data_IF_975382926470
#
_entry.id   IF_975382926470
#
_cell.length_a   1.000
_cell.length_b   1.000
_cell.length_c   1.000
_cell.angle_alpha   90.00
_cell.angle_beta   90.00
_cell.angle_gamma   90.00
#
_symmetry.space_group_name_H-M   'P 1'
#
loop_
_entity.id
_entity.type
_entity.pdbx_description
1 polymer ?
#
# COMPACT_ATOMS: atom_id res chain seq x y z
N UNK A 1 3.83 1.44 -6.86
CA UNK A 1 4.26 0.45 -7.61
C UNK A 1 4.90 1.67 -8.69
N UNK A 2 4.37 2.70 -8.80
CA UNK A 2 5.68 3.64 -10.18
C UNK A 2 6.91 4.18 -9.65
N UNK A 3 7.40 4.17 -8.35
CA UNK A 3 8.36 4.17 -8.28
C UNK A 3 9.60 2.77 -7.85
N UNK A 4 9.12 1.71 -8.71
CA UNK A 4 9.63 0.59 -8.57
C UNK A 4 11.00 0.37 -9.01
N UNK A 5 11.16 1.07 -10.18
CA UNK A 5 12.23 0.91 -11.01
C UNK A 5 13.29 2.11 -10.07
N UNK A 6 12.84 2.93 -9.53
CA UNK A 6 13.72 4.33 -9.62
C UNK A 6 14.40 3.56 -8.05
N UNK A 7 13.39 2.93 -7.07
CA UNK A 7 14.25 2.20 -5.54
C UNK A 7 14.94 1.45 -6.19
N UNK A 8 14.83 0.24 -7.21
CA UNK A 8 15.89 -0.86 -7.49
C UNK A 8 16.95 -0.06 -7.72
N UNK A 9 16.84 1.22 -8.48
CA UNK A 9 18.10 1.77 -9.25
C UNK A 9 18.68 2.49 -8.12
N UNK A 10 18.41 2.62 -7.09
CA UNK A 10 18.98 3.50 -6.13
C UNK A 10 20.02 2.23 -4.84
N UNK A 11 18.89 1.10 -4.79
CA UNK A 11 19.39 -0.16 -3.94
C UNK A 11 20.69 -0.42 -5.21
N UNK A 12 20.72 -0.95 -6.69
CA UNK A 12 22.09 -1.19 -7.06
C UNK A 12 23.01 -0.03 -6.89
N UNK A 13 22.61 0.94 -7.03
CA UNK A 13 23.54 1.77 -6.71
C UNK A 13 24.51 1.95 -5.05
N UNK A 14 23.95 1.79 -4.51
CA UNK A 14 24.40 1.76 -2.97
C UNK A 14 24.98 0.34 -3.09
N UNK A 15 24.78 -0.61 -3.43
CA UNK A 15 25.40 -2.18 -3.42
C UNK A 15 26.40 -1.78 -4.22
N UNK A 16 26.73 -1.29 -4.98
CA UNK A 16 28.04 -0.84 -6.20
C UNK A 16 29.14 0.18 -5.74
N UNK A 17 28.14 1.09 -4.63
CA UNK A 17 29.59 2.12 -4.28
C UNK A 17 29.39 2.28 -2.79
N UNK A 18 28.65 2.41 -1.94
CA UNK A 18 28.55 2.38 -0.77
C UNK A 18 28.63 1.14 0.48
N UNK A 19 27.91 -0.19 -0.50
CA UNK A 19 28.12 -1.24 0.39
C UNK A 19 29.05 -2.91 -0.41
N UNK A 20 29.61 -2.29 -1.08
CA UNK A 20 30.50 -3.38 -2.13
C UNK A 20 30.54 -4.91 -1.62
N UNK A 21 30.96 -4.86 -0.01
CA UNK A 21 30.93 -5.78 0.78
C UNK A 21 29.54 -7.20 0.78
N UNK A 22 28.22 -6.06 0.74
CA UNK A 22 27.27 -7.11 0.75
C UNK A 22 27.05 -8.46 -0.20
N UNK A 23 26.84 -9.52 0.36
CA UNK A 23 26.28 -10.63 -0.26
C UNK A 23 24.73 -10.43 -0.76
N UNK A 24 24.39 -9.61 -1.72
CA UNK A 24 22.94 -9.11 -1.84
C UNK A 24 23.16 -9.17 -3.33
N UNK A 25 22.24 -9.92 -3.44
CA UNK A 25 21.31 -10.11 -5.15
C UNK A 25 20.12 -9.68 -5.10
N UNK A 26 19.53 -8.38 -6.26
CA UNK A 26 18.83 -7.80 -6.25
C UNK A 26 18.16 -8.44 -7.90
N UNK A 27 16.62 -8.27 -7.71
CA UNK A 27 15.74 -8.44 -9.23
C UNK A 27 14.28 -7.96 -9.07
N UNK A 28 13.91 -7.49 -10.03
CA UNK A 28 12.72 -6.92 -10.41
C UNK A 28 11.92 -7.77 -10.55
N UNK A 29 10.61 -8.18 -9.84
CA UNK A 29 9.43 -9.10 -10.25
C UNK A 29 8.60 -8.61 -10.39
N UNK A 30 8.84 -7.13 -11.05
CA UNK A 30 7.31 -6.23 -11.04
C UNK A 30 6.43 -7.04 -11.95
N UNK A 31 6.67 -7.20 -13.35
CA UNK A 31 5.87 -7.81 -13.99
C UNK A 31 5.41 -9.67 -14.30
N UNK A 32 5.63 -9.91 -13.05
CA UNK A 32 5.71 -11.41 -12.40
C UNK A 32 4.40 -11.64 -11.62
N UNK A 33 3.70 -9.96 -11.54
CA UNK A 33 3.17 -10.62 -10.04
C UNK A 33 1.71 -9.71 -11.12
N UNK A 34 0.70 -10.26 -10.84
CA UNK A 34 -0.81 -9.82 -10.78
C UNK A 34 -1.65 -9.38 -9.40
N UNK A 35 -1.35 -7.76 -9.38
CA UNK A 35 -2.54 -7.83 -7.93
C UNK A 35 -3.66 -7.25 -8.11
N UNK A 36 -4.45 -8.14 -7.64
CA UNK A 36 -6.23 -7.62 -7.56
C UNK A 36 -6.45 -7.22 -5.87
N UNK A 37 -7.07 -5.81 -5.66
CA UNK A 37 -7.23 -5.92 -4.78
C UNK A 37 -9.20 -5.47 -4.16
N UNK A 38 -9.62 -6.28 -3.59
CA UNK A 38 -10.64 -6.38 -2.91
C UNK A 38 -10.68 -5.99 -1.45
N UNK A 39 -11.89 -5.05 -1.46
CA UNK A 39 -12.06 -4.05 -0.61
C UNK A 39 -13.48 -3.80 -0.44
N UNK A 40 -13.92 -3.77 1.20
CA UNK A 40 -15.05 -3.54 1.59
C UNK A 40 -15.46 -4.45 2.76
N UNK A 41 -16.79 -4.49 3.64
CA UNK A 41 -16.77 -5.45 4.60
C UNK A 41 -17.40 -6.57 4.19
N UNK A 42 -17.45 -6.67 2.88
CA UNK A 42 -18.06 -8.27 2.62
C UNK A 42 -16.83 -8.96 2.05
N UNK A 43 -15.68 -8.51 1.86
CA UNK A 43 -14.39 -9.02 1.15
C UNK A 43 -13.93 -10.59 1.33
N UNK A 44 -14.17 -10.34 3.14
CA UNK A 44 -14.07 -12.12 3.38
C UNK A 44 -15.08 -12.83 2.66
N UNK A 45 -16.18 -12.55 2.88
CA UNK A 45 -17.19 -13.47 2.05
C UNK A 45 -16.90 -13.78 0.98
N UNK A 46 -16.26 -12.77 -0.08
CA UNK A 46 -15.83 -13.13 -1.42
C UNK A 46 -14.90 -14.00 -1.41
N UNK A 47 -14.00 -13.72 -1.10
CA UNK A 47 -12.49 -14.35 -1.36
C UNK A 47 -12.59 -15.83 -0.37
N UNK A 48 -13.72 -15.66 1.14
CA UNK A 48 -13.43 -17.30 1.13
C UNK A 48 -13.79 -18.69 0.29
N UNK A 49 -14.67 -18.87 -0.34
CA UNK A 49 -15.01 -19.48 -1.43
C UNK A 49 -14.27 -20.04 -2.04
N UNK A 50 -13.15 -18.83 -2.63
CA UNK A 50 -12.29 -19.39 -3.20
C UNK A 50 -10.74 -19.82 -2.85
N UNK A 51 -10.68 -19.08 -1.67
CA UNK A 51 -9.27 -19.21 -1.16
C UNK A 51 -9.12 -20.78 -0.78
N UNK A 52 -7.70 -21.05 -0.50
CA UNK A 52 -7.61 -22.76 -0.19
C UNK A 52 -6.20 -22.75 0.45
N UNK A 53 -6.40 -23.09 2.02
CA UNK A 53 -4.97 -23.07 2.66
C UNK A 53 -4.60 -21.97 3.49
N UNK A 54 -5.67 -21.12 3.61
CA UNK A 54 -5.38 -19.61 4.14
C UNK A 54 -6.61 -19.28 4.70
N UNK A 55 -6.82 -19.19 6.31
CA UNK A 55 -7.30 -19.34 7.03
C UNK A 55 -7.50 -17.13 7.13
N UNK A 56 -8.78 -16.61 6.49
CA UNK A 56 -9.09 -15.45 6.63
C UNK A 56 -9.47 -14.87 7.88
N UNK A 57 -9.77 -15.55 8.73
CA UNK A 57 -9.96 -15.19 9.95
C UNK A 57 -9.71 -13.98 10.69
N UNK A 58 -10.46 -12.83 11.01
CA UNK A 58 -10.07 -12.03 11.91
C UNK A 58 -8.49 -12.11 12.70
N UNK A 59 -8.56 -13.30 13.24
CA UNK A 59 -7.63 -13.27 14.37
C UNK A 59 -6.33 -14.13 14.09
N UNK A 60 -6.52 -15.05 12.35
CA UNK A 60 -5.49 -15.70 11.66
C UNK A 60 -4.83 -14.66 11.04
N UNK A 61 -5.96 -13.79 10.14
CA UNK A 61 -5.42 -12.75 9.37
C UNK A 61 -5.42 -11.25 9.49
N UNK A 62 -4.74 -10.84 10.75
CA UNK A 62 -5.09 -9.23 11.31
C UNK A 62 -4.22 -8.49 10.59
N UNK A 63 -4.46 -7.29 10.12
CA UNK A 63 -4.30 -6.19 9.49
C UNK A 63 -2.60 -6.03 9.60
N UNK A 64 -2.28 -5.87 8.06
CA UNK A 64 -0.48 -5.52 7.80
C UNK A 64 0.10 -7.38 8.19
N UNK A 65 -0.58 -8.34 7.69
CA UNK A 65 -0.18 -9.62 7.93
C UNK A 65 -0.19 -10.42 6.19
N UNK A 66 0.29 -11.13 5.87
CA UNK A 66 0.60 -11.93 4.82
C UNK A 66 0.65 -13.52 4.89
N UNK A 67 0.08 -14.48 4.00
CA UNK A 67 -0.06 -15.64 3.74
C UNK A 67 0.11 -16.04 2.58
N UNK A 68 0.46 -17.57 2.35
CA UNK A 68 0.99 -18.01 1.16
C UNK A 68 -0.34 -19.38 1.14
N UNK A 69 -1.40 -19.66 -0.33
CA UNK A 69 -1.85 -20.28 -0.11
C UNK A 69 -2.18 -20.71 -1.80
N UNK A 70 -3.28 -20.96 -2.07
CA UNK A 70 -3.96 -20.24 -3.76
C UNK A 70 -5.41 -20.05 -3.51
N UNK A 71 -5.42 -19.73 -4.83
CA UNK A 71 -7.24 -18.69 -5.22
C UNK A 71 -7.46 -19.78 -6.54
N UNK A 72 -8.37 -20.20 -6.57
CA UNK A 72 -9.34 -20.77 -7.79
C UNK A 72 -8.00 -21.99 -8.16
N UNK A 73 -6.72 -22.70 -7.17
CA UNK A 73 -5.97 -23.67 -7.30
C UNK A 73 -4.89 -22.88 -7.80
N UNK A 74 -4.90 -21.88 -8.40
CA UNK A 74 -2.93 -21.02 -8.43
C UNK A 74 -2.73 -20.39 -7.11
N UNK A 75 -1.58 -20.39 -7.23
CA UNK A 75 -0.65 -20.17 -6.21
C UNK A 75 -0.27 -18.55 -5.65
N UNK A 76 -0.67 -18.36 -4.53
CA UNK A 76 -1.16 -16.78 -4.03
C UNK A 76 -0.52 -16.48 -3.15
N UNK A 77 -0.28 -15.38 -3.00
CA UNK A 77 0.36 -14.21 -1.94
C UNK A 77 -0.36 -13.34 -1.30
N UNK A 78 -1.41 -13.45 -0.52
CA UNK A 78 -2.58 -12.29 0.24
C UNK A 78 -1.95 -11.59 1.24
N UNK A 79 -2.20 -10.72 0.97
CA UNK A 79 -2.14 -9.43 2.13
C UNK A 79 -3.10 -9.16 2.84
N UNK A 80 -3.16 -9.00 3.66
CA UNK A 80 -4.21 -8.19 4.82
C UNK A 80 -3.92 -6.72 4.69
N UNK A 81 -3.89 -6.24 3.81
CA UNK A 81 -3.56 -4.67 3.58
C UNK A 81 -4.70 -3.67 2.67
N UNK A 82 -4.71 -2.52 2.75
CA UNK A 82 -5.99 -1.35 2.44
C UNK A 82 -5.45 -0.22 2.07
N UNK A 83 -5.46 0.66 0.86
CA UNK A 83 -5.41 1.70 0.88
C UNK A 83 -6.39 2.63 0.20
N UNK A 84 -7.23 2.21 0.42
CA UNK A 84 -8.82 2.40 0.51
C UNK A 84 -9.23 3.12 2.11
N UNK A 85 -8.32 2.08 3.06
CA UNK A 85 -9.33 1.76 4.13
C UNK A 85 -10.12 1.23 5.12
N UNK A 86 -10.76 0.58 4.14
CA UNK A 86 -11.72 -0.60 4.57
C UNK A 86 -10.78 -1.57 4.53
N UNK A 87 -11.89 -2.69 4.99
CA UNK A 87 -11.44 -4.24 5.20
C UNK A 87 -11.07 -4.04 3.88
N UNK A 88 -9.85 -5.23 3.52
CA UNK A 88 -9.56 -5.24 2.41
C UNK A 88 -7.98 -6.78 2.22
N UNK A 89 -8.14 -6.66 1.02
CA UNK A 89 -6.95 -7.76 1.02
C UNK A 89 -6.56 -7.59 -0.66
N UNK A 90 -5.34 -7.42 -1.00
CA UNK A 90 -4.51 -7.83 -2.12
C UNK A 90 -4.44 -9.45 -2.29
N UNK A 91 -4.91 -9.51 -3.60
CA UNK A 91 -4.26 -11.01 -4.31
C UNK A 91 -3.22 -10.87 -4.73
N UNK A 92 -2.20 -11.56 -4.46
CA UNK A 92 -1.25 -11.38 -5.61
C UNK A 92 -1.11 -12.64 -6.31
N UNK A 93 -1.20 -12.81 -7.59
CA UNK A 93 -0.99 -13.91 -8.36
C UNK A 93 0.39 -13.68 -9.35
N UNK A 94 0.64 -15.02 -9.85
CA UNK A 94 1.74 -14.85 -11.23
C UNK A 94 0.63 -14.04 -12.22
N UNK A 95 1.60 -13.14 -12.94
CA UNK A 95 0.74 -12.43 -14.06
C UNK A 95 -0.17 -13.15 -15.60
N UNK A 96 0.40 -14.36 -15.32
CA UNK A 96 -0.54 -15.30 -16.56
C UNK A 96 -2.21 -15.62 -16.25
N UNK A 97 -2.51 -15.64 -14.92
CA UNK A 97 -3.17 -16.03 -13.95
C UNK A 97 -4.61 -14.54 -13.38
N UNK A 98 -3.76 -13.44 -13.55
CA UNK A 98 -4.42 -12.07 -13.41
C UNK A 98 -5.93 -12.24 -13.97
N UNK A 99 -5.95 -12.28 -14.77
CA UNK A 99 -7.54 -12.06 -15.68
C UNK A 99 -8.37 -13.69 -14.99
N UNK A 100 -7.91 -14.83 -14.67
CA UNK A 100 -8.86 -15.65 -14.88
C UNK A 100 -9.38 -15.54 -13.52
N UNK A 101 -7.92 -15.08 -12.57
CA UNK A 101 -8.82 -14.54 -11.10
C UNK A 101 -9.35 -13.74 -10.94
N UNK A 102 -9.13 -12.45 -11.29
CA UNK A 102 -10.04 -11.34 -11.30
C UNK A 102 -11.77 -11.39 -11.70
N UNK A 103 -11.75 -12.49 -13.03
CA UNK A 103 -12.98 -12.97 -13.05
C UNK A 103 -14.04 -14.21 -12.38
N UNK A 104 -12.94 -14.79 -11.93
CA UNK A 104 -13.87 -15.62 -10.36
C UNK A 104 -14.11 -14.94 -9.31
N UNK A 105 -12.89 -13.90 -8.42
CA UNK A 105 -13.38 -12.78 -7.47
C UNK A 105 -14.78 -12.05 -8.15
N UNK A 106 -14.59 -11.65 -9.07
CA UNK A 106 -15.65 -10.84 -9.56
C UNK A 106 -17.36 -11.43 -9.85
N UNK A 107 -17.59 -12.87 -10.22
CA UNK A 107 -18.40 -13.68 -10.69
C UNK A 107 -18.80 -13.99 -8.94
N UNK A 108 -17.96 -14.75 -8.22
CA UNK A 108 -18.24 -14.72 -6.79
C UNK A 108 -18.69 -14.03 -5.76
N UNK A 109 -18.35 -12.55 -6.10
CA UNK A 109 -18.72 -11.05 -5.63
C UNK A 109 -20.60 -10.76 -6.20
N UNK A 110 -20.54 -11.29 -6.97
CA UNK A 110 -22.29 -10.96 -8.13
C UNK A 110 -23.28 -10.78 -6.76
N UNK A 111 -23.19 -12.16 -5.80
CA UNK A 111 -24.25 -12.32 -4.60
C UNK A 111 -24.26 -11.00 -3.46
N UNK A 112 -22.66 -10.58 -3.21
CA UNK A 112 -22.56 -9.57 -2.42
C UNK A 112 -22.61 -7.63 -2.72
N UNK A 113 -22.91 -7.92 -4.62
CA UNK A 113 -22.81 -6.52 -4.55
C UNK A 113 -22.01 -5.77 -5.24
N UNK A 114 -20.59 -6.74 -5.73
CA UNK A 114 -19.54 -6.05 -5.94
C UNK A 114 -19.43 -5.70 -7.10
N UNK A 115 -18.56 -4.17 -6.97
CA UNK A 115 -18.61 -3.55 -8.26
C UNK A 115 -16.97 -2.83 -8.27
N UNK A 116 -16.72 -3.07 -9.19
CA UNK A 116 -15.37 -2.67 -9.85
C UNK A 116 -15.38 -1.28 -10.05
N UNK A 117 -13.83 -0.71 -9.23
CA UNK A 117 -13.29 0.56 -9.07
C UNK A 117 -12.65 0.54 -9.91
N UNK A 118 -12.46 2.41 -10.02
CA UNK A 118 -10.93 2.61 -10.88
C UNK A 118 -10.30 3.61 -10.23
N UNK A 119 -9.25 4.27 -10.32
CA UNK A 119 -7.88 4.56 -9.72
C UNK A 119 -8.63 6.46 -9.19
N UNK A 120 -9.45 6.74 -9.76
CA UNK A 120 -10.17 8.26 -9.06
C UNK A 120 -11.29 7.73 -7.79
N UNK A 121 -11.60 6.57 -7.56
CA UNK A 121 -12.18 6.34 -6.26
C UNK A 121 -11.55 5.58 -5.16
N UNK A 122 -10.56 5.32 -5.38
CA UNK A 122 -9.07 4.73 -4.81
C UNK A 122 -8.75 5.78 -4.08
N UNK A 123 -8.34 7.13 -5.05
CA UNK A 123 -7.79 8.17 -4.87
C UNK A 123 -8.96 8.98 -3.93
N UNK A 124 -9.99 9.64 -3.74
CA UNK A 124 -11.06 9.52 -2.85
C UNK A 124 -11.43 8.59 -1.85
N UNK A 125 -11.72 7.50 -1.66
CA UNK A 125 -11.52 6.70 -0.42
C UNK A 125 -10.63 6.82 0.28
N UNK A 126 -9.13 6.55 -0.33
CA UNK A 126 -7.71 7.01 0.74
C UNK A 126 -8.12 8.43 1.60
N UNK A 127 -8.18 9.43 0.81
CA UNK A 127 -8.26 10.81 1.24
C UNK A 127 -9.30 10.75 2.78
N UNK A 128 -10.10 10.25 2.42
CA UNK A 128 -11.24 10.20 3.39
C UNK A 128 -10.73 9.51 4.61
N UNK A 129 -10.10 8.46 4.11
CA UNK A 129 -8.76 7.74 5.26
C UNK A 129 -7.86 8.83 6.16
N UNK A 130 -7.61 9.09 5.42
CA UNK A 130 -6.04 10.42 5.43
C UNK A 130 -4.77 9.56 5.52
N UNK A 131 -5.39 8.90 4.11
CA UNK A 131 -3.66 8.10 3.67
C UNK A 131 -3.34 8.97 2.26
N UNK A 132 -1.93 8.73 2.83
CA UNK A 132 -1.12 10.27 1.48
C UNK A 132 -0.40 9.19 0.79
N UNK A 133 -0.75 9.88 -0.68
CA UNK A 133 0.49 8.78 -1.76
C UNK A 133 1.44 10.04 -1.91
N UNK A 134 2.51 9.50 -1.84
CA UNK A 134 3.72 10.08 -2.22
C UNK A 134 4.04 10.42 -3.88
N UNK A 135 4.38 11.92 -3.03
CA UNK A 135 4.47 12.72 -4.19
C UNK A 135 3.23 13.42 -4.99
N UNK A 136 2.31 13.49 -4.11
CA UNK A 136 1.01 14.18 -4.20
C UNK A 136 1.03 15.13 -3.18
N UNK A 137 0.65 14.30 -1.80
CA UNK A 137 1.00 15.44 -0.25
C UNK A 137 2.35 15.55 -0.19
N UNK A 138 3.37 15.02 -0.65
CA UNK A 138 4.39 14.69 -0.07
C UNK A 138 5.46 15.64 -1.52
N UNK A 139 6.54 16.42 -0.79
CA UNK A 139 7.51 16.82 -1.94
C UNK A 139 9.12 16.26 -1.02
N UNK A 140 10.15 16.93 -1.61
CA UNK A 140 11.48 16.78 -0.99
C UNK A 140 11.86 17.74 0.16
N UNK A 141 10.72 18.31 0.88
CA UNK A 141 10.97 19.35 1.85
C UNK A 141 9.61 18.62 3.30
N UNK A 142 8.91 17.89 2.92
CA UNK A 142 7.94 16.81 3.98
C UNK A 142 8.42 15.65 4.60
N UNK A 143 8.63 16.24 6.05
CA UNK A 143 9.27 14.54 6.77
C UNK A 143 7.77 13.70 6.88
N UNK A 144 7.87 12.75 7.26
CA UNK A 144 7.27 11.60 8.19
C UNK A 144 6.45 12.30 9.04
N UNK A 145 7.29 13.23 10.00
CA UNK A 145 6.66 13.66 11.04
C UNK A 145 5.74 14.80 10.80
N UNK A 146 5.66 15.47 9.66
CA UNK A 146 4.79 16.57 8.73
C UNK A 146 3.16 15.60 8.52
N UNK A 147 3.76 14.67 8.12
CA UNK A 147 2.14 13.71 7.82
C UNK A 147 1.86 12.65 9.02
N UNK A 148 2.17 13.12 9.91
CA UNK A 148 1.52 12.57 11.04
C UNK A 148 2.49 10.55 11.41
N UNK A 149 3.28 10.32 10.04
CA UNK A 149 3.97 8.98 10.33
C UNK A 149 5.26 9.08 10.64
N UNK A 150 5.24 9.70 12.19
CA UNK A 150 6.77 9.63 12.73
C UNK A 150 6.98 8.43 13.36
N UNK A 151 5.52 7.82 13.84
CA UNK A 151 5.68 6.49 14.23
C UNK A 151 6.58 5.17 13.01
N UNK A 152 6.43 5.48 11.78
CA UNK A 152 7.04 4.82 10.45
C UNK A 152 8.84 4.80 10.92
N UNK A 153 9.61 5.66 11.55
CA UNK A 153 10.79 5.88 11.54
C UNK A 153 11.35 4.77 12.80
N UNK A 154 11.89 3.81 12.59
CA UNK A 154 12.45 3.38 13.39
C UNK A 154 13.97 3.91 14.57
N UNK A 155 13.49 4.20 15.85
CA UNK A 155 14.18 4.72 16.87
C UNK A 155 15.24 4.22 17.15
N UNK A 156 14.87 2.64 17.50
CA UNK A 156 16.39 2.02 17.72
C UNK A 156 17.16 2.07 16.71
N UNK A 157 17.00 2.48 15.68
CA UNK A 157 17.92 2.34 14.43
C UNK A 157 19.20 3.41 14.90
N UNK A 158 20.65 2.78 14.61
CA UNK A 158 21.55 4.21 15.25
C UNK A 158 21.78 4.49 13.87
N UNK A 159 21.83 4.11 12.73
CA UNK A 159 21.38 4.88 11.29
C UNK A 159 20.85 4.23 10.24
N UNK A 160 20.65 5.39 9.43
CA UNK A 160 19.37 4.90 8.39
C UNK A 160 19.60 6.26 6.97
N UNK A 161 19.37 5.64 5.94
CA UNK A 161 19.46 6.26 4.58
C UNK A 161 17.99 7.58 4.79
N UNK A 162 18.67 9.08 5.26
CA UNK A 162 17.82 10.41 5.48
C UNK A 162 17.71 10.72 6.76
N UNK A 163 18.27 9.76 7.95
CA UNK A 163 18.45 10.25 9.11
C UNK A 163 19.19 11.88 9.33
N UNK A 164 20.57 11.86 8.71
CA UNK A 164 20.26 13.13 8.73
C UNK A 164 20.22 14.61 8.30
N UNK A 165 19.22 13.88 7.10
CA UNK A 165 18.01 15.37 6.57
C UNK A 165 16.90 15.47 7.35
N UNK A 166 16.69 14.46 8.18
CA UNK A 166 15.74 14.56 9.73
C UNK A 166 16.26 15.82 10.34
N UNK A 167 17.64 15.83 10.77
CA UNK A 167 18.12 16.65 11.63
C UNK A 167 18.66 17.96 11.18
N UNK A 168 17.80 18.31 9.34
CA UNK A 168 18.82 19.66 9.63
C UNK A 168 17.79 20.70 10.40
N UNK A 169 18.21 21.99 10.38
CA UNK A 169 17.38 22.87 11.27
C UNK A 169 16.09 23.33 9.84
N UNK A 170 16.02 23.73 9.35
CA UNK A 170 14.70 23.71 8.41
C UNK A 170 13.84 22.29 8.38
N UNK A 171 14.33 21.16 8.92
CA UNK A 171 12.94 20.07 9.42
C UNK A 171 13.05 19.82 10.99
N UNK A 172 13.73 20.37 11.59
CA UNK A 172 13.65 20.70 13.46
C UNK A 172 12.69 21.48 13.66
N UNK A 173 12.64 22.88 12.82
CA UNK A 173 11.64 24.26 13.08
C UNK A 173 10.20 23.65 13.39
N UNK A 174 9.76 24.25 14.54
CA UNK A 174 8.53 24.35 15.11
C UNK A 174 7.26 24.35 14.48
N UNK A 175 7.48 25.55 13.19
CA UNK A 175 6.30 26.25 12.44
C UNK A 175 6.25 25.36 11.08
N UNK A 176 7.05 24.61 11.13
CA UNK A 176 6.49 23.43 9.92
C UNK A 176 4.86 23.05 10.16
N UNK A 177 4.61 23.06 8.37
CA UNK A 177 3.56 22.56 7.89
C UNK A 177 2.89 21.42 8.28
N UNK A 178 1.79 20.92 9.09
CA UNK A 178 1.52 19.70 9.12
C UNK A 178 0.28 19.30 8.25
N UNK A 179 0.34 17.74 7.73
CA UNK A 179 -0.57 18.00 7.53
C UNK A 179 -2.30 17.60 8.05
N UNK A 180 -3.12 17.99 7.79
CA UNK A 180 -4.25 17.84 8.30
C UNK A 180 -5.59 17.61 7.20
N UNK A 181 -6.47 16.83 8.25
CA UNK A 181 -7.92 16.49 7.50
C UNK A 181 -8.80 17.27 7.77
N UNK A 182 -9.53 18.26 6.62
CA UNK A 182 -10.64 19.22 6.68
C UNK A 182 -12.13 18.57 6.37
N UNK A 183 -13.38 18.74 7.04
CA UNK A 183 -14.42 18.19 6.39
C UNK A 183 -15.52 19.65 6.58
N UNK A 184 -15.88 19.66 5.47
CA UNK A 184 -16.59 20.28 5.22
C UNK A 184 -17.84 20.37 5.98
N UNK A 185 -18.44 21.56 6.62
CA UNK A 185 -19.99 21.99 7.74
C UNK A 185 -21.23 21.22 6.48
N UNK A 186 -21.15 21.83 5.49
CA UNK A 186 -22.44 21.33 4.57
C UNK A 186 -21.40 20.17 3.70
N UNK A 187 -21.78 18.91 3.68
CA UNK A 187 -21.25 17.84 2.81
C UNK A 187 -22.01 17.92 0.96
N UNK A 188 -22.06 19.05 0.46
CA UNK A 188 -22.30 19.39 -0.74
C UNK A 188 -21.38 20.37 -0.94
N UNK A 189 -20.54 20.78 -0.01
CA UNK A 189 -19.35 21.76 -0.79
C UNK A 189 -18.57 21.07 -1.35
N UNK A 190 -17.62 21.16 -2.46
CA UNK A 190 -16.54 20.91 -2.93
C UNK A 190 -15.55 22.12 -2.77
N UNK A 191 -14.37 21.57 -2.32
CA UNK A 191 -13.43 22.84 -1.63
C UNK A 191 -12.61 22.60 -3.15
N UNK A 192 -12.14 24.19 -2.90
CA UNK A 192 -11.72 24.53 -4.68
C UNK A 192 -9.74 24.09 -4.35
N UNK A 193 -9.56 23.28 -5.11
CA UNK A 193 -7.66 23.25 -5.14
C UNK A 193 -7.33 24.57 -4.54
N UNK A 194 -6.45 24.73 -3.88
CA UNK A 194 -5.65 26.20 -3.20
C UNK A 194 -3.92 25.80 -3.21
#
# INVERSE_FOLDING_TARGET
>A
TGGASRVLAIMEDYIQTEWPDLDVWLTSTTEEWAVIAVQGPLSREVLGPLVEGIDLSREAMPHMSAREGKICGVPTRLFRVSFTGELGFEVNVPAGYGRAVWEAIYTAGQAHGITPYGTETMHVLRAEKGFIIVGQETDGTVTPDDCGLGWAIGEAKKDFVGKRSLARPAMMASDRKQLVGLLTVDPKTVLEEG
#
